data_IF_807008400895
#
_entry.id   IF_807008400895
#
_cell.length_a   1.000
_cell.length_b   1.000
_cell.length_c   1.000
_cell.angle_alpha   90.00
_cell.angle_beta   90.00
_cell.angle_gamma   90.00
#
_symmetry.space_group_name_H-M   'P 1'
#
loop_
_entity.id
_entity.type
_entity.pdbx_description
1 polymer ?
#
# COMPACT_ATOMS: atom_id res chain seq x y z
N UNK A 1 11.44 -1.70 -11.46
CA UNK A 1 10.46 -1.93 -11.18
C UNK A 1 9.32 -2.03 -11.88
N UNK A 2 9.51 -1.66 -13.46
CA UNK A 2 8.59 -2.00 -14.42
C UNK A 2 8.28 -3.13 -14.93
N UNK A 3 9.76 -3.74 -15.25
CA UNK A 3 9.93 -4.99 -15.10
C UNK A 3 9.07 -6.43 -13.79
N UNK A 4 9.24 -6.07 -12.98
CA UNK A 4 8.58 -6.80 -11.94
C UNK A 4 7.25 -6.62 -11.67
N UNK A 5 6.85 -5.49 -11.99
CA UNK A 5 5.42 -5.15 -12.18
C UNK A 5 4.58 -6.27 -13.54
N UNK A 6 5.43 -5.95 -14.62
CA UNK A 6 5.02 -6.90 -15.53
C UNK A 6 5.17 -8.12 -15.52
N UNK A 7 5.86 -8.92 -14.88
CA UNK A 7 5.85 -10.22 -14.36
C UNK A 7 4.79 -10.25 -13.08
N UNK A 8 4.43 -9.77 -12.60
CA UNK A 8 3.53 -9.48 -11.22
C UNK A 8 2.42 -9.66 -12.08
N UNK A 9 2.04 -9.46 -12.88
CA UNK A 9 0.48 -9.08 -13.47
C UNK A 9 0.52 -10.26 -14.58
N UNK A 10 1.79 -10.85 -15.28
CA UNK A 10 2.00 -12.02 -15.68
C UNK A 10 1.30 -13.34 -14.78
N UNK A 11 2.24 -13.31 -13.70
CA UNK A 11 2.12 -14.57 -12.62
C UNK A 11 0.80 -13.88 -12.38
N UNK A 12 -0.17 -13.32 -11.91
CA UNK A 12 -1.71 -13.22 -11.71
C UNK A 12 -2.25 -13.39 -12.61
N UNK A 13 -2.08 -13.73 -14.09
CA UNK A 13 -3.30 -13.45 -14.99
C UNK A 13 -2.97 -15.19 -14.60
N UNK A 14 -1.46 -15.93 -14.93
CA UNK A 14 -1.50 -17.10 -14.85
C UNK A 14 -2.24 -18.16 -13.67
N UNK A 15 -2.13 -17.44 -12.38
CA UNK A 15 -2.96 -18.04 -10.58
C UNK A 15 -4.68 -17.93 -11.38
N UNK A 16 -4.85 -16.93 -12.43
CA UNK A 16 -6.69 -16.88 -12.91
C UNK A 16 -6.85 -18.21 -13.66
N UNK A 17 -5.72 -18.65 -14.42
CA UNK A 17 -6.13 -19.62 -15.26
C UNK A 17 -6.13 -20.97 -14.69
N UNK A 18 -5.41 -21.23 -13.63
CA UNK A 18 -5.06 -22.48 -12.60
C UNK A 18 -4.19 -23.23 -12.98
N UNK A 19 -2.75 -22.16 -13.44
CA UNK A 19 -1.61 -22.91 -13.78
C UNK A 19 -0.46 -23.26 -12.64
N UNK A 20 -0.46 -24.07 -12.79
CA UNK A 20 0.77 -24.99 -11.28
C UNK A 20 1.29 -23.87 -10.95
N UNK A 21 1.84 -23.51 -9.34
CA UNK A 21 2.97 -22.65 -8.97
C UNK A 21 2.70 -21.26 -9.57
N UNK A 22 1.40 -20.60 -9.73
CA UNK A 22 0.68 -19.30 -9.87
C UNK A 22 -0.29 -19.14 -8.79
N UNK A 23 -0.49 -17.73 -8.83
CA UNK A 23 -1.45 -17.38 -7.81
C UNK A 23 -2.36 -16.07 -7.84
N UNK A 24 -3.71 -15.73 -8.18
CA UNK A 24 -4.06 -14.96 -8.07
C UNK A 24 -3.55 -13.56 -6.76
N UNK A 25 -3.56 -12.79 -7.32
CA UNK A 25 -3.04 -11.22 -6.50
C UNK A 25 -4.42 -10.38 -6.25
N UNK A 26 -4.91 -10.34 -4.93
CA UNK A 26 -5.81 -9.05 -4.39
C UNK A 26 -5.27 -7.84 -4.32
N UNK A 27 -4.29 -7.79 -3.87
CA UNK A 27 -3.28 -6.72 -3.59
C UNK A 27 -2.11 -6.05 -4.02
N UNK A 28 -1.31 -5.71 -4.44
CA UNK A 28 -0.19 -4.99 -4.19
C UNK A 28 -0.30 -3.86 -3.92
N UNK A 29 1.06 -3.98 -3.01
CA UNK A 29 2.14 -2.14 -2.17
C UNK A 29 3.04 -1.64 -2.94
N UNK A 30 3.09 -0.74 -3.19
CA UNK A 30 3.77 -0.02 -3.71
C UNK A 30 4.35 1.00 -2.61
N UNK A 31 5.13 0.66 -2.14
CA UNK A 31 6.05 1.56 -0.75
C UNK A 31 6.86 2.25 -1.33
N UNK A 32 6.69 3.01 -2.83
CA UNK A 32 7.69 3.67 -3.12
C UNK A 32 7.64 4.63 -3.67
N UNK A 33 8.35 5.96 -4.61
CA UNK A 33 7.77 7.02 -5.06
C UNK A 33 9.09 7.73 -5.70
N UNK A 34 8.62 8.62 -6.56
CA UNK A 34 9.31 9.87 -6.91
C UNK A 34 8.66 11.57 -7.35
N UNK A 35 9.61 11.96 -7.43
CA UNK A 35 9.24 13.19 -7.86
C UNK A 35 9.31 13.84 -9.13
N UNK A 36 9.36 14.28 -10.14
CA UNK A 36 9.40 14.72 -11.17
C UNK A 36 10.19 15.98 -11.08
N UNK A 37 11.27 16.30 -11.56
CA UNK A 37 12.55 16.79 -11.54
C UNK A 37 11.92 18.33 -12.50
N UNK A 38 11.05 18.17 -13.94
CA UNK A 38 10.72 19.05 -14.42
C UNK A 38 9.06 18.48 -14.72
N UNK A 39 8.35 19.98 -14.99
CA UNK A 39 6.93 19.71 -15.43
C UNK A 39 6.58 18.95 -16.65
N UNK A 40 7.55 18.74 -17.42
CA UNK A 40 7.48 18.56 -18.75
C UNK A 40 7.91 16.61 -18.76
N UNK A 41 8.09 16.58 -17.51
CA UNK A 41 8.40 15.03 -17.45
C UNK A 41 7.14 14.31 -17.13
N UNK A 42 6.12 15.00 -16.94
CA UNK A 42 4.96 13.59 -16.99
C UNK A 42 4.41 12.91 -17.92
N UNK A 43 4.92 13.58 -19.03
CA UNK A 43 5.17 12.39 -20.37
C UNK A 43 5.88 10.97 -20.79
N UNK A 44 6.87 10.85 -19.12
CA UNK A 44 7.64 9.77 -18.58
C UNK A 44 6.65 9.15 -17.85
N UNK A 45 5.75 9.33 -18.07
CA UNK A 45 4.90 8.19 -16.76
C UNK A 45 4.31 6.47 -17.44
N UNK A 46 4.19 7.14 -18.99
CA UNK A 46 3.15 6.21 -19.91
C UNK A 46 3.34 4.93 -19.35
N UNK A 47 4.95 4.24 -19.30
CA UNK A 47 5.26 2.66 -18.69
C UNK A 47 4.81 2.45 -17.45
N UNK A 48 4.91 3.32 -16.84
CA UNK A 48 4.34 2.28 -15.11
C UNK A 48 2.93 2.88 -15.02
N UNK A 49 2.41 4.01 -15.00
CA UNK A 49 0.92 4.73 -14.91
C UNK A 49 0.27 2.76 -16.66
N UNK A 50 0.78 2.78 -17.05
CA UNK A 50 -0.04 1.79 -18.05
C UNK A 50 0.03 0.24 -17.35
N UNK A 51 1.17 -0.31 -16.35
CA UNK A 51 1.01 -1.39 -15.97
C UNK A 51 0.18 -1.23 -14.71
N UNK A 52 0.07 0.04 -13.42
CA UNK A 52 -0.90 0.12 -12.61
C UNK A 52 -2.42 -0.22 -13.51
N UNK A 53 -2.45 0.21 -14.80
CA UNK A 53 -3.94 0.46 -14.95
C UNK A 53 -4.08 -1.17 -15.55
N UNK A 54 -3.14 -1.97 -15.74
CA UNK A 54 -3.16 -3.25 -16.27
C UNK A 54 -3.75 -4.36 -15.15
N UNK A 55 -2.86 -3.86 -13.90
CA UNK A 55 -3.34 -4.60 -12.78
C UNK A 55 -4.62 -4.36 -12.25
N UNK A 56 -4.80 -3.09 -11.99
CA UNK A 56 -6.39 -2.86 -11.51
C UNK A 56 -7.39 -3.44 -12.67
N UNK A 57 -7.28 -3.43 -14.24
CA UNK A 57 -8.11 -4.17 -14.68
C UNK A 57 -8.18 -5.67 -14.95
N UNK A 58 -7.22 -6.25 -14.23
CA UNK A 58 -7.46 -7.69 -13.70
C UNK A 58 -8.13 -7.90 -12.55
N UNK A 59 -8.49 -6.98 -11.81
CA UNK A 59 -9.32 -6.91 -10.58
C UNK A 59 -8.12 -7.16 -9.25
N UNK A 60 -6.38 -6.03 -9.31
CA UNK A 60 -6.01 -6.04 -8.44
C UNK A 60 -5.86 -4.46 -7.76
N UNK A 61 -5.92 -4.23 -6.43
CA UNK A 61 -6.48 -3.43 -5.69
C UNK A 61 -4.74 -2.75 -6.03
N UNK A 62 -4.29 -1.45 -6.18
CA UNK A 62 -3.16 -0.82 -5.67
C UNK A 62 -3.09 -0.01 -4.58
N UNK A 63 -2.49 -0.40 -3.91
CA UNK A 63 -2.23 0.84 -2.63
C UNK A 63 -0.62 1.17 -2.39
N UNK A 64 -0.57 2.52 -2.38
CA UNK A 64 0.44 3.46 -2.74
C UNK A 64 1.03 4.19 -1.61
N UNK A 65 2.30 4.34 -1.09
CA UNK A 65 2.81 5.18 -0.26
C UNK A 65 2.49 7.14 -0.70
N UNK A 66 2.24 7.82 0.22
CA UNK A 66 2.34 9.13 0.16
C UNK A 66 3.33 9.69 -0.44
N UNK A 67 4.15 9.45 0.51
CA UNK A 67 5.97 9.98 0.95
C UNK A 67 5.86 10.63 2.08
N UNK A 68 7.37 10.53 2.04
CA UNK A 68 7.79 11.02 3.92
C UNK A 68 8.41 12.35 3.60
N UNK A 69 7.99 13.77 2.79
CA UNK A 69 8.78 14.78 2.57
C UNK A 69 8.00 15.42 3.23
N UNK A 70 7.37 15.48 3.66
CA UNK A 70 6.17 16.70 4.52
C UNK A 70 5.48 18.01 3.83
N UNK A 71 5.22 17.28 2.67
CA UNK A 71 5.20 18.31 1.28
C UNK A 71 3.84 18.00 0.96
N UNK A 72 3.29 18.98 -0.07
CA UNK A 72 2.04 18.86 -0.85
C UNK A 72 2.70 19.08 -2.62
N UNK A 73 3.70 18.28 -2.56
CA UNK A 73 4.27 18.17 -3.92
C UNK A 73 3.73 16.96 -4.35
N UNK A 74 3.17 16.89 -5.82
CA UNK A 74 2.66 15.62 -6.30
C UNK A 74 3.59 14.48 -6.35
N UNK A 75 3.18 13.65 -5.47
CA UNK A 75 4.87 12.36 -5.34
C UNK A 75 4.04 11.18 -6.33
N UNK A 76 4.66 10.47 -7.09
CA UNK A 76 4.17 9.21 -7.93
C UNK A 76 4.11 8.05 -7.79
N UNK A 77 3.63 7.14 -7.79
CA UNK A 77 2.49 7.06 -8.39
C UNK A 77 1.15 7.34 -7.60
N UNK A 78 1.85 8.22 -6.40
CA UNK A 78 0.71 8.44 -5.41
C UNK A 78 -0.20 9.39 -5.98
N UNK A 79 0.35 10.49 -6.86
CA UNK A 79 -1.03 11.81 -7.58
C UNK A 79 -1.60 11.23 -8.50
N UNK A 80 -1.53 9.79 -9.02
CA UNK A 80 -2.35 9.26 -9.67
C UNK A 80 -3.76 8.90 -9.48
N UNK A 81 -3.92 8.92 -7.65
CA UNK A 81 -5.10 8.57 -7.25
C UNK A 81 -6.15 9.35 -7.26
N UNK A 82 -7.32 8.77 -7.52
CA UNK A 82 -8.79 9.71 -7.66
C UNK A 82 -8.67 11.16 -6.55
N UNK A 83 -8.98 11.40 -6.95
CA UNK A 83 -8.77 13.39 -6.12
C UNK A 83 -10.35 13.05 -4.79
N UNK A 84 -9.50 13.12 -3.69
CA UNK A 84 -10.34 13.01 -2.61
C UNK A 84 -10.60 14.31 -1.72
N UNK A 85 -11.65 14.40 -0.82
CA UNK A 85 -11.81 15.30 -0.07
C UNK A 85 -11.73 14.17 1.38
N UNK A 86 -10.84 14.28 1.96
CA UNK A 86 -10.59 13.74 3.54
C UNK A 86 -11.68 14.25 4.68
N UNK A 87 -12.92 13.31 4.70
CA UNK A 87 -13.56 13.65 5.81
C UNK A 87 -13.33 13.11 6.68
N UNK A 88 -13.94 13.17 8.37
CA UNK A 88 -14.43 12.30 9.27
C UNK A 88 -15.17 10.82 9.06
N UNK A 89 -15.85 10.85 7.53
CA UNK A 89 -16.88 9.63 7.71
C UNK A 89 -16.33 8.84 6.25
N UNK A 90 -14.67 9.70 5.66
CA UNK A 90 -13.89 8.52 4.59
C UNK A 90 -13.27 9.82 3.76
N UNK A 91 -12.56 9.26 2.50
CA UNK A 91 -12.75 9.48 1.15
C UNK A 91 -13.71 10.22 0.50
N UNK A 92 -13.87 11.41 0.47
CA UNK A 92 -15.32 11.46 -0.75
C UNK A 92 -14.48 12.11 -1.93
N UNK A 93 -14.94 11.64 -3.29
CA UNK A 93 -14.06 11.56 -4.53
C UNK A 93 -14.76 13.30 -5.05
N UNK A 94 -13.87 14.18 -5.27
CA UNK A 94 -14.08 15.42 -5.93
C UNK A 94 -14.39 15.03 -7.51
N UNK A 95 -14.23 14.11 -8.03
CA UNK A 95 -14.69 13.47 -9.18
C UNK A 95 -14.78 11.95 -9.18
N UNK A 96 -16.74 11.73 -8.84
CA UNK A 96 -16.71 10.52 -8.71
C UNK A 96 -16.69 9.45 -10.21
N UNK A 97 -16.45 10.27 -11.33
CA UNK A 97 -15.97 9.73 -12.72
C UNK A 97 -14.85 8.93 -12.69
N UNK A 98 -13.55 9.66 -11.90
CA UNK A 98 -12.27 8.75 -12.07
C UNK A 98 -12.56 7.24 -11.07
N UNK A 99 -13.72 7.01 -10.09
CA UNK A 99 -13.69 5.67 -10.01
C UNK A 99 -14.79 5.01 -10.55
N UNK A 100 -14.19 3.85 -11.73
CA UNK A 100 -15.25 3.28 -12.02
C UNK A 100 -15.36 1.88 -11.59
N UNK A 101 -16.67 1.34 -11.32
CA UNK A 101 -16.91 -0.13 -11.04
C UNK A 101 -16.06 -1.20 -12.14
N UNK A 102 -15.82 -0.93 -12.93
CA UNK A 102 -15.05 -1.86 -13.79
C UNK A 102 -13.38 -2.01 -13.68
N UNK A 103 -12.82 -1.60 -13.05
CA UNK A 103 -11.81 -2.02 -12.38
C UNK A 103 -11.13 -1.02 -10.81
N UNK A 104 -10.19 -1.79 -10.27
CA UNK A 104 -9.96 -1.83 -8.77
C UNK A 104 -9.47 -0.04 -8.64
N UNK A 105 -9.48 0.67 -7.56
CA UNK A 105 -9.10 1.59 -7.26
C UNK A 105 -7.39 2.14 -7.25
N UNK A 106 -6.35 2.74 -7.60
CA UNK A 106 -5.58 3.37 -6.96
C UNK A 106 -5.57 4.11 -5.34
N UNK A 107 -5.25 3.59 -4.54
CA UNK A 107 -5.44 3.93 -3.02
C UNK A 107 -4.05 4.55 -2.24
N UNK A 108 -3.40 6.08 -2.24
CA UNK A 108 -2.61 7.01 -1.84
C UNK A 108 -2.94 6.61 -0.04
N UNK A 109 -1.70 6.25 0.94
CA UNK A 109 -1.70 6.20 2.32
C UNK A 109 -1.12 7.30 2.86
N UNK A 110 -1.52 8.08 3.25
CA UNK A 110 -0.05 8.87 4.59
C UNK A 110 -0.35 8.21 5.93
N UNK A 111 1.07 8.53 7.00
CA UNK A 111 1.35 8.22 8.12
C UNK A 111 0.49 8.65 9.05
N UNK A 112 -0.15 8.24 10.04
CA UNK A 112 -0.07 8.68 11.69
C UNK A 112 0.69 8.14 12.69
N UNK A 113 0.98 9.18 13.80
CA UNK A 113 1.95 8.47 14.41
C UNK A 113 1.09 7.65 15.98
N UNK A 114 1.36 7.01 16.65
CA UNK A 114 0.55 6.25 17.69
C UNK A 114 0.02 7.12 18.32
N UNK A 115 -0.36 8.39 18.21
CA UNK A 115 -1.65 8.93 19.14
C UNK A 115 -2.51 9.44 17.96
N UNK A 116 -2.78 8.87 16.82
CA UNK A 116 -3.40 9.10 15.56
C UNK A 116 -3.44 10.54 14.80
N UNK A 117 -2.37 10.89 15.49
CA UNK A 117 -2.14 12.41 14.43
C UNK A 117 -1.50 12.21 13.34
N UNK A 118 -1.64 12.92 12.19
CA UNK A 118 -1.09 13.00 11.42
C UNK A 118 0.34 13.23 11.26
N UNK A 119 1.29 11.98 10.37
CA UNK A 119 2.71 12.15 11.06
C UNK A 119 3.59 13.49 10.48
N UNK A 120 4.53 14.30 10.97
CA UNK A 120 4.99 15.61 10.43
C UNK A 120 5.76 15.28 8.99
N UNK A 121 6.43 14.05 8.75
CA UNK A 121 6.91 13.53 7.49
C UNK A 121 5.87 12.81 6.28
N UNK A 122 4.71 12.79 6.54
CA UNK A 122 3.67 12.30 6.01
C UNK A 122 3.60 13.50 4.99
N UNK A 123 3.63 13.02 3.46
CA UNK A 123 2.98 13.98 2.25
C UNK A 123 1.30 13.89 2.40
N UNK A 124 1.13 15.29 1.68
CA UNK A 124 -0.67 15.45 1.75
C UNK A 124 -0.95 15.77 0.73
N UNK A 125 -2.16 15.96 0.55
CA UNK A 125 -2.87 16.19 -0.59
C UNK A 125 -4.27 15.88 -1.30
N UNK A 126 -4.74 16.60 -2.41
CA UNK A 126 -6.06 15.32 -2.63
C UNK A 126 -5.73 14.14 -3.27
N UNK A 127 -4.99 13.94 -3.64
CA UNK A 127 -4.64 12.42 -4.02
C UNK A 127 -4.56 11.63 -2.76
N UNK A 128 -4.44 11.81 -0.83
CA UNK A 128 -4.12 10.99 -0.74
C UNK A 128 -5.68 9.96 0.02
N UNK A 129 -6.01 9.27 -0.14
CA UNK A 129 -6.82 8.71 0.13
C UNK A 129 -7.38 9.01 2.08
N UNK A 130 -6.51 7.93 2.56
CA UNK A 130 -6.71 8.09 3.43
C UNK A 130 -5.18 8.31 4.53
N UNK A 131 -5.14 7.63 5.91
CA UNK A 131 -3.99 7.77 6.83
C UNK A 131 -4.03 6.30 7.40
N UNK A 132 -3.04 5.58 7.70
CA UNK A 132 -2.94 4.33 8.38
C UNK A 132 -1.45 4.67 9.46
N UNK A 133 -1.40 4.16 10.60
CA UNK A 133 -0.05 3.70 11.00
C UNK A 133 1.16 3.59 10.39
N UNK A 134 1.93 4.46 10.73
CA UNK A 134 3.28 4.72 9.95
C UNK A 134 4.26 4.93 10.49
N UNK A 135 4.14 5.64 11.64
CA UNK A 135 5.06 6.08 12.65
C UNK A 135 5.15 4.80 13.78
N UNK A 136 6.60 4.71 13.99
CA UNK A 136 7.63 4.25 15.41
C UNK A 136 6.59 2.15 14.90
N UNK A 137 6.90 2.08 13.82
CA UNK A 137 6.09 0.33 13.33
C UNK A 137 7.13 -0.34 13.66
N UNK A 138 6.94 -1.52 14.55
CA UNK A 138 7.69 -2.61 15.12
C UNK A 138 7.62 -3.51 13.59
N UNK A 139 8.47 -4.56 12.92
CA UNK A 139 8.27 -5.57 12.07
C UNK A 139 9.51 -6.36 12.18
N UNK A 140 9.48 -7.42 11.47
CA UNK A 140 10.63 -8.23 11.03
C UNK A 140 11.52 -7.75 10.07
N UNK A 141 13.08 -8.31 10.28
CA UNK A 141 14.30 -7.59 9.78
C UNK A 141 15.17 -8.79 9.29
N UNK A 142 15.67 -9.16 8.39
CA UNK A 142 16.95 -10.14 7.89
C UNK A 142 17.95 -9.53 9.13
N UNK A 143 17.86 -10.68 10.02
CA UNK A 143 18.95 -10.73 11.07
C UNK A 143 20.50 -10.59 10.47
N UNK A 144 20.88 -10.68 9.20
CA UNK A 144 22.12 -10.60 8.65
C UNK A 144 22.49 -8.85 8.67
N UNK A 145 21.33 -8.37 8.24
CA UNK A 145 21.72 -6.34 8.54
C UNK A 145 22.13 -6.34 9.95
N UNK A 146 23.43 -5.36 9.89
CA UNK A 146 24.11 -4.59 11.21
C UNK A 146 24.43 -3.21 10.24
N UNK A 147 24.11 -2.31 10.63
CA UNK A 147 24.54 -0.87 9.89
C UNK A 147 25.59 -0.24 10.82
N UNK A 148 25.83 0.95 10.13
CA UNK A 148 26.85 1.70 10.52
C UNK A 148 26.90 2.44 12.32
N UNK A 149 25.42 2.51 12.14
CA UNK A 149 25.18 3.34 13.68
C UNK A 149 25.47 2.06 14.49
N UNK A 150 26.03 2.68 15.88
CA UNK A 150 26.35 2.19 16.90
C UNK A 150 25.63 3.07 18.62
N UNK A 151 25.73 1.64 19.15
CA UNK A 151 25.40 1.94 20.47
C UNK A 151 25.86 3.73 21.11
N UNK A 152 25.21 4.16 21.43
CA UNK A 152 25.42 6.20 22.19
C UNK A 152 26.29 6.22 23.16
N UNK A 153 26.14 5.29 24.01
CA UNK A 153 27.11 5.23 25.24
C UNK A 153 27.57 3.50 25.46
N UNK A 154 28.53 3.38 26.11
CA UNK A 154 28.74 1.86 26.47
C UNK A 154 29.48 2.45 28.26
N UNK A 155 29.11 1.58 28.64
CA UNK A 155 29.56 1.56 29.92
C UNK A 155 30.03 0.32 30.79
N UNK A 156 30.92 -0.06 31.24
CA UNK A 156 31.08 -0.88 31.94
C UNK A 156 30.22 -1.25 32.91
N UNK A 157 29.67 -3.07 33.35
CA UNK A 157 28.55 -3.13 33.82
C UNK A 157 29.36 -3.34 35.26
N UNK A 158 28.06 -3.03 35.93
CA UNK A 158 28.53 -2.43 38.11
C UNK A 158 28.60 -3.19 38.17
N UNK A 159 28.49 -4.84 37.98
CA UNK A 159 28.61 -5.94 39.11
C UNK A 159 29.46 -7.18 38.23
N UNK A 160 29.47 -7.16 36.73
CA UNK A 160 30.15 -8.29 35.93
C UNK A 160 31.08 -7.35 35.14
N UNK A 161 32.01 -8.38 34.25
CA UNK A 161 32.68 -8.26 33.71
C UNK A 161 32.49 -7.59 32.25
N UNK A 162 31.58 -7.52 31.96
CA UNK A 162 30.67 -7.03 30.68
C UNK A 162 30.57 -5.49 30.59
N UNK A 163 29.84 -5.59 29.25
CA UNK A 163 29.31 -4.18 29.11
C UNK A 163 27.61 -3.71 29.04
N UNK A 164 27.60 -3.10 29.22
CA UNK A 164 26.09 -2.12 29.51
C UNK A 164 26.12 -0.96 28.23
N UNK A 165 25.20 -0.93 27.13
CA UNK A 165 24.84 0.12 26.25
C UNK A 165 23.85 0.54 26.23
N UNK A 166 23.41 1.49 25.39
CA UNK A 166 22.09 1.98 24.69
C UNK A 166 21.90 0.64 23.83
N UNK A 167 20.47 1.03 23.15
CA UNK A 167 20.43 0.02 22.42
C UNK A 167 21.51 0.82 21.06
N UNK A 168 21.37 -0.23 20.48
CA UNK A 168 22.14 -0.10 18.61
C UNK A 168 20.99 -0.20 17.81
N UNK A 169 20.67 1.57 17.17
CA UNK A 169 18.99 1.09 16.35
C UNK A 169 19.62 0.57 15.04
N UNK A 170 20.46 0.19 14.54
CA UNK A 170 20.83 -0.63 13.48
C UNK A 170 21.49 -1.21 13.64
N UNK A 171 21.49 -2.00 14.55
CA UNK A 171 21.56 -3.72 15.23
C UNK A 171 20.31 -4.41 14.77
N UNK A 172 19.88 -4.94 13.51
CA UNK A 172 18.67 -6.17 13.32
C UNK A 172 18.95 -7.42 13.83
N UNK A 173 19.96 -8.33 14.12
CA UNK A 173 20.06 -9.06 14.17
C UNK A 173 19.18 -10.03 15.33
N UNK A 174 18.24 -9.29 15.44
CA UNK A 174 17.20 -9.58 16.78
C UNK A 174 15.97 -10.29 15.76
N UNK A 175 16.17 -9.45 14.60
CA UNK A 175 15.37 -10.07 13.56
C UNK A 175 13.91 -9.17 13.55
N UNK A 176 14.40 -8.38 14.17
CA UNK A 176 13.37 -6.72 14.30
C UNK A 176 13.68 -5.37 13.93
N UNK A 177 12.94 -4.80 13.57
CA UNK A 177 13.16 -3.14 13.31
C UNK A 177 12.22 -2.57 13.89
N UNK A 178 12.44 -1.31 14.50
CA UNK A 178 11.53 0.10 14.54
C UNK A 178 11.49 1.31 13.53
N UNK A 179 10.74 1.70 12.68
CA UNK A 179 10.39 2.34 12.17
C UNK A 179 9.53 3.12 11.47
N UNK A 180 9.82 4.06 10.74
CA UNK A 180 8.40 5.24 10.40
C UNK A 180 8.63 5.53 8.80
N UNK A 181 7.54 5.80 8.42
CA UNK A 181 6.91 6.31 7.01
C UNK A 181 5.67 6.08 6.22
N UNK A 182 5.09 6.12 5.55
CA UNK A 182 4.42 5.98 4.92
C UNK A 182 4.03 4.58 4.05
N UNK A 183 5.82 4.52 3.82
CA UNK A 183 5.75 2.64 3.48
C UNK A 183 5.17 1.85 4.10
N UNK A 184 5.11 1.87 5.53
CA UNK A 184 4.59 1.20 6.40
C UNK A 184 2.97 1.02 6.76
N UNK A 185 2.33 2.87 6.58
CA UNK A 185 0.86 2.53 6.41
C UNK A 185 0.36 2.15 5.22
N UNK A 186 1.20 2.29 4.02
CA UNK A 186 0.51 1.66 2.58
C UNK A 186 0.27 -0.31 2.70
N UNK A 187 1.47 -1.32 3.41
CA UNK A 187 1.01 -2.62 3.60
C UNK A 187 -0.11 -2.83 5.06
N UNK A 188 -0.24 -1.41 5.98
CA UNK A 188 -1.41 -2.06 6.96
C UNK A 188 -2.60 -1.74 6.20
N UNK A 189 -3.20 -0.34 5.25
CA UNK A 189 -4.33 -0.30 4.23
C UNK A 189 -4.33 -2.03 3.76
N UNK A 190 -3.46 -2.39 2.69
CA UNK A 190 -3.67 -3.24 2.03
C UNK A 190 -4.03 -4.70 2.67
N UNK A 191 -3.59 -5.03 3.96
CA UNK A 191 -4.02 -6.18 4.86
C UNK A 191 -5.13 -6.08 5.26
N UNK A 192 -5.85 -4.76 5.53
CA UNK A 192 -7.35 -4.45 6.12
C UNK A 192 -8.34 -4.76 4.56
N UNK A 193 -7.65 -4.52 3.60
CA UNK A 193 -8.33 -5.02 2.39
C UNK A 193 -8.19 -6.36 2.06
N UNK A 194 -7.03 -6.86 2.18
CA UNK A 194 -6.79 -8.60 1.89
C UNK A 194 -7.99 -9.26 2.81
N UNK A 195 -8.29 -8.58 4.38
CA UNK A 195 -8.95 -9.14 5.00
C UNK A 195 -10.34 -9.30 4.53
N UNK A 196 -11.11 -8.21 4.12
CA UNK A 196 -12.16 -8.25 3.60
C UNK A 196 -12.84 -8.74 2.70
N UNK A 197 -11.65 -9.17 1.60
CA UNK A 197 -11.35 -10.19 0.48
C UNK A 197 -11.65 -11.51 1.18
N UNK A 198 -11.08 -11.55 2.04
CA UNK A 198 -10.53 -13.19 2.65
C UNK A 198 -11.79 -13.61 3.18
N UNK A 199 -12.48 -12.70 3.96
CA UNK A 199 -14.14 -12.96 4.41
C UNK A 199 -15.26 -12.70 3.51
N UNK A 200 -15.19 -12.33 2.47
CA UNK A 200 -16.25 -12.40 1.30
C UNK A 200 -15.97 -14.11 1.08
N UNK A 201 -14.53 -14.50 0.55
CA UNK A 201 -14.54 -15.88 0.10
C UNK A 201 -14.72 -17.16 0.88
N UNK A 202 -14.98 -16.55 2.84
CA UNK A 202 -15.88 -17.58 3.42
C UNK A 202 -16.90 -17.39 3.47
N UNK A 203 -17.61 -16.97 3.26
CA UNK A 203 -19.10 -16.27 3.01
C UNK A 203 -19.95 -17.59 2.23
N UNK A 204 -19.60 -18.01 0.73
CA UNK A 204 -19.98 -18.92 -0.10
C UNK A 204 -19.55 -20.11 -0.79
N UNK A 205 -19.45 -21.05 -1.11
CA UNK A 205 -18.87 -21.60 -2.06
C UNK A 205 -19.53 -21.17 -3.66
N UNK A 206 -18.52 -21.20 -4.20
CA UNK A 206 -18.98 -20.56 -5.65
C UNK A 206 -18.44 -21.58 -6.50
N UNK A 207 -19.98 -21.94 -7.04
CA UNK A 207 -20.04 -23.54 -8.06
C UNK A 207 -20.47 -23.00 -9.21
N UNK A 208 -19.10 -22.49 -10.14
CA UNK A 208 -18.94 -22.62 -11.19
C UNK A 208 -17.58 -21.95 -11.59
N UNK A 209 -16.75 -22.90 -12.72
CA UNK A 209 -16.05 -22.48 -13.57
C UNK A 209 -15.92 -21.39 -14.70
N UNK A 210 -16.52 -19.93 -14.11
CA UNK A 210 -16.24 -18.90 -14.71
C UNK A 210 -15.21 -18.80 -15.55
N UNK A 211 -15.43 -18.40 -17.16
CA UNK A 211 -14.48 -18.28 -18.12
C UNK A 211 -13.26 -17.01 -17.39
N UNK A 212 -11.93 -16.75 -17.89
CA UNK A 212 -11.13 -15.31 -17.31
C UNK A 212 -11.73 -14.46 -17.15
N UNK A 213 -13.09 -13.72 -17.95
CA UNK A 213 -13.34 -12.74 -18.12
C UNK A 213 -14.20 -12.78 -16.75
N UNK A 214 -15.05 -13.84 -16.56
CA UNK A 214 -16.09 -13.35 -15.50
C UNK A 214 -14.91 -13.76 -13.98
N UNK A 215 -14.08 -14.23 -14.54
CA UNK A 215 -13.28 -13.81 -12.85
C UNK A 215 -13.12 -12.78 -12.81
N UNK A 216 -12.43 -12.14 -13.47
CA UNK A 216 -11.69 -10.81 -13.56
C UNK A 216 -12.85 -9.61 -13.15
N UNK A 217 -14.08 -9.84 -13.64
CA UNK A 217 -15.45 -8.56 -13.19
C UNK A 217 -15.55 -9.35 -11.77
N UNK A 218 -15.75 -10.62 -11.32
CA UNK A 218 -16.41 -11.20 -10.02
C UNK A 218 -14.91 -10.75 -8.84
N UNK A 219 -14.38 -11.16 -9.34
CA UNK A 219 -12.31 -10.21 -8.40
C UNK A 219 -12.75 -8.53 -8.44
N UNK A 220 -12.84 -7.90 -9.31
CA UNK A 220 -13.35 -6.35 -9.59
C UNK A 220 -14.46 -6.17 -8.45
N UNK A 221 -15.27 -6.96 -8.76
CA UNK A 221 -16.74 -6.39 -7.79
C UNK A 221 -16.29 -6.86 -5.93
N UNK A 222 -15.70 -8.08 -5.70
CA UNK A 222 -15.46 -8.28 -4.29
C UNK A 222 -14.09 -7.19 -4.04
N UNK A 223 -13.26 -6.99 -4.96
CA UNK A 223 -12.46 -6.14 -4.48
C UNK A 223 -13.16 -4.43 -4.18
N UNK A 224 -13.71 -4.00 -4.68
CA UNK A 224 -14.22 -2.89 -4.48
C UNK A 224 -15.43 -2.90 -3.19
N UNK A 225 -15.85 -4.37 -3.34
CA UNK A 225 -16.52 -4.76 -1.83
C UNK A 225 -16.18 -4.37 -1.03
N UNK A 226 -14.78 -4.84 -0.61
CA UNK A 226 -13.72 -5.13 0.41
C UNK A 226 -13.24 -3.71 0.32
N UNK A 227 -13.29 -2.70 -0.70
CA UNK A 227 -12.78 -1.03 -0.14
C UNK A 227 -13.46 -0.51 0.45
N UNK A 228 -14.73 -0.63 0.05
CA UNK A 228 -16.04 0.18 0.46
C UNK A 228 -16.42 -0.34 2.13
N UNK A 229 -15.86 -1.56 2.90
CA UNK A 229 -15.57 -1.91 4.40
C UNK A 229 -15.09 -1.34 4.87
N UNK A 230 -13.62 -0.96 4.35
CA UNK A 230 -12.42 -0.71 5.14
C UNK A 230 -12.84 1.02 5.66
N UNK A 231 -12.88 0.80 6.94
CA UNK A 231 -13.06 2.04 7.23
C UNK A 231 -12.17 3.26 7.14
N UNK A 232 -12.83 4.60 6.29
CA UNK A 232 -11.52 5.91 5.95
C UNK A 232 -11.44 5.90 4.66
N UNK A 233 -11.93 5.08 3.81
CA UNK A 233 -12.21 4.73 2.16
C UNK A 233 -13.24 5.55 1.93
N UNK A 234 -13.65 4.96 0.65
CA UNK A 234 -14.56 5.39 -0.33
C UNK A 234 -15.95 4.90 0.63
N UNK A 235 -17.08 5.97 1.01
CA UNK A 235 -18.40 5.61 1.45
C UNK A 235 -18.84 4.81 0.45
N UNK A 236 -20.25 3.66 0.97
CA UNK A 236 -21.55 3.15 -0.19
C UNK A 236 -21.83 3.84 -0.32
N UNK A 237 -21.89 4.36 -1.37
CA UNK A 237 -23.12 5.13 -2.92
C UNK A 237 -21.95 6.21 -3.65
N UNK A 238 -20.61 6.19 -3.37
CA UNK A 238 -19.72 6.99 -4.65
C UNK A 238 -19.35 6.54 -5.51
N UNK A 239 -19.99 5.05 -6.06
CA UNK A 239 -19.41 4.96 -7.56
C UNK A 239 -21.30 5.02 -8.20
N UNK A 240 -21.34 6.31 -8.86
CA UNK A 240 -22.79 6.59 -9.52
C UNK A 240 -22.82 5.64 -10.35
N UNK A 241 -24.61 5.38 -10.96
CA UNK A 241 -25.10 4.20 -11.66
C UNK A 241 -25.09 4.48 -13.00
#
# INVERSE_FOLDING_TARGET
>A
MLHTLWRLLRFHRRGLQGEDGYHPVDVVVLAMGYYHEQPEDYGYDGPLRRVLRALRRAGVVVVVAAGNDGTTRPMFPAAWTPRVDRTADGAVPREPEDLKPDYTPILAVGATNPDASVAVFSNDGPWVTTVRPGAAVVSTMPTTIDGPVTPSVRLPERLGPGVRSSVDPDDFRGGFATWSGTSFSAPYLAAQIAEQVLRSRTGEPSSDPAGPDDAVARRTAVAWDAVRRVPGLYAQGAASE
#
